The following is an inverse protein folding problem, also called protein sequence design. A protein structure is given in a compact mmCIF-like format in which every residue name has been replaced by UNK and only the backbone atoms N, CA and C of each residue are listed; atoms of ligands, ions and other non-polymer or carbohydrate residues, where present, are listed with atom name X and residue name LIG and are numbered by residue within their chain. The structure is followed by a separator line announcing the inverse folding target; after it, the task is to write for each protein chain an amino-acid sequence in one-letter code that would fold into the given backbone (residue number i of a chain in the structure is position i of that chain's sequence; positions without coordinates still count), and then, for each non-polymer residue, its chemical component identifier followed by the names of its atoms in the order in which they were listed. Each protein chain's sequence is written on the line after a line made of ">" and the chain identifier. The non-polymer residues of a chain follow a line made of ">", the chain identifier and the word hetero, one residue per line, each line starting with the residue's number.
data_IF_585221632193
#
_entry.id   IF_585221632193
#
_cell.length_a   1.000
_cell.length_b   1.000
_cell.length_c   1.000
_cell.angle_alpha   90.00
_cell.angle_beta   90.00
_cell.angle_gamma   90.00
#
_symmetry.space_group_name_H-M   'P 1'
#
loop_
_entity.id
_entity.type
_entity.pdbx_description
1 polymer ?
#
# COMPACT_ATOMS: atom_id res chain seq x y z
N UNK A 1 -2.26 -2.35 -2.12
CA UNK A 1 -1.78 -3.13 -1.31
C UNK A 1 -1.00 -3.84 -2.37
N UNK A 2 0.02 -4.45 -1.82
CA UNK A 2 0.88 -5.21 -2.66
C UNK A 2 0.77 -7.02 -2.29
N UNK A 3 0.40 -7.90 -3.35
CA UNK A 3 0.37 -9.61 -2.83
C UNK A 3 1.76 -9.67 -3.30
N UNK A 4 2.69 -9.39 -2.22
CA UNK A 4 4.09 -10.61 -2.36
C UNK A 4 4.79 -10.87 -0.53
N UNK A 5 5.04 -12.10 -0.54
CA UNK A 5 5.89 -12.37 0.38
C UNK A 5 7.51 -11.92 0.59
N UNK A 6 7.85 -11.21 -0.65
CA UNK A 6 9.03 -10.79 -0.73
C UNK A 6 9.01 -9.50 -0.22
N UNK A 7 9.86 -8.99 0.91
CA UNK A 7 9.37 -7.15 1.14
C UNK A 7 10.31 -6.69 0.27
N UNK A 8 11.16 -6.95 -0.18
CA UNK A 8 11.93 -6.26 -1.05
C UNK A 8 11.36 -6.27 -2.48
N UNK A 9 10.64 -6.76 -3.21
CA UNK A 9 9.92 -7.27 -3.95
C UNK A 9 8.50 -6.32 -3.72
N UNK A 10 8.16 -6.38 -2.46
CA UNK A 10 6.49 -5.11 -2.32
C UNK A 10 6.93 -4.22 -1.72
N UNK A 11 8.11 -3.57 -1.13
CA UNK A 11 8.72 -2.15 -1.26
C UNK A 11 9.02 -1.60 -2.31
N UNK A 12 9.85 -2.32 -3.39
CA UNK A 12 9.99 -1.83 -4.61
C UNK A 12 8.68 -1.41 -5.31
N UNK A 13 7.61 -2.04 -5.49
CA UNK A 13 6.56 -1.91 -6.29
C UNK A 13 5.71 -0.35 -5.15
N UNK A 14 5.83 -0.55 -4.21
CA UNK A 14 5.32 0.20 -3.53
C UNK A 14 6.05 1.66 -3.75
N UNK A 15 7.36 1.69 -3.56
CA UNK A 15 7.96 2.87 -3.75
C UNK A 15 7.72 3.57 -4.66
N UNK A 16 8.03 2.68 -6.14
CA UNK A 16 8.09 3.06 -7.55
C UNK A 16 6.50 4.21 -7.90
N UNK A 17 5.15 3.28 -7.17
CA UNK A 17 3.95 3.83 -7.13
C UNK A 17 3.98 5.05 -6.08
N UNK A 18 4.53 5.18 -5.24
CA UNK A 18 4.62 6.33 -4.26
C UNK A 18 4.94 7.63 -4.70
N UNK A 19 6.51 7.58 -5.91
CA UNK A 19 7.21 8.54 -6.65
C UNK A 19 6.10 9.20 -7.42
N UNK A 20 5.52 8.88 -7.91
CA UNK A 20 4.46 10.03 -8.45
C UNK A 20 3.91 10.59 -8.05
N UNK A 21 3.40 10.10 -6.66
CA UNK A 21 2.65 10.71 -5.81
C UNK A 21 3.20 12.07 -4.94
N UNK A 22 4.54 11.67 -4.71
CA UNK A 22 5.25 12.24 -3.65
C UNK A 22 6.01 13.70 -4.18
N UNK A 23 5.96 13.04 -5.68
CA UNK A 23 6.43 14.63 -6.26
C UNK A 23 5.73 15.57 -6.70
N UNK A 24 4.41 16.02 -6.51
CA UNK A 24 3.63 16.76 -5.91
C UNK A 24 3.25 17.30 -4.71
N UNK A 25 3.84 18.74 -4.41
CA UNK A 25 3.70 19.43 -3.09
C UNK A 25 2.80 19.10 -2.65
N UNK A 26 1.50 19.00 -2.83
CA UNK A 26 0.37 18.75 -1.79
C UNK A 26 0.33 17.11 -0.89
N UNK A 27 0.77 15.95 -1.83
CA UNK A 27 0.70 14.64 -1.24
C UNK A 27 1.75 15.03 -0.54
N UNK A 28 3.07 15.40 -0.32
CA UNK A 28 4.09 15.16 0.33
C UNK A 28 3.82 16.13 1.59
N UNK A 29 2.95 17.58 1.74
CA UNK A 29 3.21 18.03 2.83
C UNK A 29 1.80 17.01 3.73
N UNK A 30 0.72 16.50 2.76
CA UNK A 30 0.05 15.71 3.57
C UNK A 30 0.73 15.11 4.35
N UNK A 31 1.33 14.06 3.93
CA UNK A 31 2.33 13.38 5.05
C UNK A 31 3.35 13.90 6.35
N UNK A 32 3.74 14.96 5.77
CA UNK A 32 4.77 15.96 6.66
C UNK A 32 3.83 16.11 8.07
N UNK A 33 2.68 16.73 7.56
CA UNK A 33 1.71 17.19 8.50
C UNK A 33 0.86 15.68 9.44
N UNK A 34 1.02 14.36 9.14
CA UNK A 34 0.43 13.54 9.80
C UNK A 34 1.81 12.75 10.49
N UNK A 35 3.20 13.47 10.44
CA UNK A 35 3.92 12.87 11.44
C UNK A 35 5.32 12.35 10.90
N UNK A 36 5.20 12.09 9.25
CA UNK A 36 6.71 12.05 8.30
C UNK A 36 7.88 13.27 8.40
N UNK A 37 9.04 12.56 8.61
CA UNK A 37 9.90 13.55 7.91
C UNK A 37 10.15 14.06 6.77
N UNK A 38 10.42 15.00 6.26
CA UNK A 38 11.35 15.24 4.76
C UNK A 38 12.37 14.08 4.45
N UNK A 39 13.07 13.34 5.64
CA UNK A 39 13.94 12.05 4.84
C UNK A 39 12.61 11.09 4.49
N UNK A 40 11.98 10.60 5.02
CA UNK A 40 11.17 9.51 4.78
C UNK A 40 10.31 9.61 3.64
N UNK A 41 10.14 11.44 3.22
CA UNK A 41 9.64 11.42 1.41
C UNK A 41 10.62 11.08 0.83
N UNK A 42 11.53 12.12 0.67
CA UNK A 42 12.83 12.08 0.57
C UNK A 42 13.63 11.06 -0.05
N UNK A 43 13.64 9.90 0.47
CA UNK A 43 14.04 8.34 0.64
C UNK A 43 12.85 7.55 0.31
N UNK A 44 11.76 7.73 0.58
CA UNK A 44 10.58 6.82 0.42
C UNK A 44 10.77 5.56 1.32
N UNK A 45 11.22 5.65 2.70
CA UNK A 45 11.72 4.97 3.75
C UNK A 45 10.49 3.82 3.56
N UNK A 46 10.79 2.96 3.89
CA UNK A 46 10.34 1.91 4.39
C UNK A 46 9.42 1.90 5.50
N UNK A 47 9.49 2.47 6.51
CA UNK A 47 8.57 2.88 7.16
C UNK A 47 7.47 3.64 6.90
N UNK A 48 7.70 4.67 5.90
CA UNK A 48 6.83 5.45 5.12
C UNK A 48 5.78 4.47 4.14
N UNK A 49 6.61 3.73 3.82
CA UNK A 49 6.05 2.40 2.72
C UNK A 49 4.75 1.97 3.35
N UNK A 50 5.45 1.09 4.74
CA UNK A 50 4.69 -0.27 5.38
C UNK A 50 3.44 0.23 6.19
N UNK A 51 3.57 1.68 6.43
CA UNK A 51 2.50 2.81 7.10
C UNK A 51 1.11 2.94 6.04
N UNK A 52 1.60 3.03 4.46
CA UNK A 52 0.80 3.45 3.72
C UNK A 52 0.47 2.23 2.92
N UNK A 53 0.89 1.30 2.52
CA UNK A 53 0.72 0.14 1.68
C UNK A 53 1.26 -1.03 2.01
N UNK A 54 0.18 -1.55 2.49
CA UNK A 54 0.08 -2.97 3.03
C UNK A 54 0.31 -3.95 1.91
N UNK A 55 1.09 -4.92 2.51
CA UNK A 55 2.24 -6.03 1.71
C UNK A 55 1.95 -7.07 2.30
N UNK A 56 1.73 -8.58 1.54
CA UNK A 56 2.04 -9.45 2.11
C UNK A 56 1.19 -10.88 1.15
N UNK A 57 0.95 -11.63 1.77
CA UNK A 57 0.13 -12.72 1.61
C UNK A 57 -1.15 -11.98 2.29
N UNK A 58 -2.75 -13.08 1.84
CA UNK A 58 -4.25 -12.75 2.02
C UNK A 58 -4.21 -12.54 3.30
N UNK A 59 -3.62 -13.26 4.10
CA UNK A 59 -3.90 -12.95 5.55
C UNK A 59 -3.54 -11.68 5.70
N UNK A 60 -2.31 -11.35 5.84
CA UNK A 60 -1.82 -9.79 5.99
C UNK A 60 -2.82 -8.72 5.28
N UNK A 61 -3.19 -8.85 4.28
CA UNK A 61 -3.94 -7.90 3.44
C UNK A 61 -5.18 -7.84 4.79
N UNK A 62 -6.03 -9.20 4.63
CA UNK A 62 -7.46 -9.35 5.44
C UNK A 62 -6.90 -8.78 6.19
N UNK A 63 -6.54 -8.75 7.22
CA UNK A 63 -5.86 -8.36 9.13
C UNK A 63 -6.06 -6.67 8.42
N UNK A 64 -5.25 -6.23 7.55
CA UNK A 64 -5.05 -4.71 7.40
C UNK A 64 -6.71 -4.20 7.14
N UNK A 65 -7.55 -4.99 6.61
CA UNK A 65 -8.51 -4.46 5.84
C UNK A 65 -9.48 -4.48 7.20
N UNK A 66 -9.19 -5.60 8.08
CA UNK A 66 -10.16 -5.67 9.60
C UNK A 66 -9.86 -4.41 10.39
N UNK A 67 -8.35 -4.26 10.41
CA UNK A 67 -7.82 -2.50 11.27
C UNK A 67 -8.57 -1.82 10.59
N UNK A 68 -8.71 -1.46 9.28
CA UNK A 68 -9.76 -0.32 9.11
C UNK A 68 -11.30 -0.33 9.26
N UNK A 69 -11.69 -1.43 9.41
CA UNK A 69 -13.06 -1.53 9.94
C UNK A 69 -13.04 -1.27 11.13
N UNK A 70 -12.09 -1.74 12.09
CA UNK A 70 -11.99 -1.42 13.47
C UNK A 70 -12.23 -0.10 13.84
N UNK A 71 -10.98 0.52 12.85
CA UNK A 71 -11.25 1.93 12.92
C UNK A 71 -12.39 2.66 12.24
N UNK A 72 -13.32 1.92 12.44
CA UNK A 72 -14.83 2.44 11.81
C UNK A 72 -15.54 2.35 10.16
N UNK A 73 -14.04 1.94 9.39
CA UNK A 73 -14.59 1.99 7.99
C UNK A 73 -15.70 0.86 7.71
N UNK A 74 -16.81 1.30 7.03
CA UNK A 74 -18.29 0.73 6.67
C UNK A 74 -17.67 0.15 5.41
N UNK A 75 -17.03 0.50 4.45
CA UNK A 75 -16.46 0.19 3.36
C UNK A 75 -14.87 0.14 2.96
N UNK A 76 -14.22 -0.47 2.64
CA UNK A 76 -12.72 -0.30 1.88
C UNK A 76 -12.57 -0.58 0.96
N UNK A 77 -11.89 0.08 0.17
CA UNK A 77 -11.43 0.13 -1.39
C UNK A 77 -10.10 -0.46 -1.54
N UNK A 78 -10.14 -1.77 -2.17
CA UNK A 78 -8.67 -2.70 -2.15
C UNK A 78 -8.37 -2.18 -3.67
N UNK A 79 -7.31 -1.45 -3.71
CA UNK A 79 -6.63 -1.35 -5.21
C UNK A 79 -5.02 -2.19 -4.85
N UNK A 80 -5.19 -3.18 -5.76
CA UNK A 80 -3.81 -4.21 -6.31
C UNK A 80 -2.82 -3.04 -6.83
N UNK A 81 -1.96 -3.26 -6.43
CA UNK A 81 -0.45 -2.91 -7.17
C UNK A 81 0.76 -3.87 -7.24
N UNK A 82 1.03 -3.72 -9.07
CA UNK A 82 1.85 -4.97 -9.41
C UNK A 82 3.06 -4.15 -9.95
N UNK A 83 4.18 -5.01 -10.19
CA UNK A 83 5.11 -4.47 -11.18
C UNK A 83 5.49 -3.90 -12.03
N UNK A 84 4.19 -4.45 -13.16
CA UNK A 84 3.49 -3.31 -14.11
C UNK A 84 2.31 -2.52 -13.72
N UNK A 85 2.20 -1.16 -13.71
CA UNK A 85 1.15 -0.23 -13.25
C UNK A 85 -0.03 -0.76 -14.50
N UNK A 86 0.41 -1.11 -15.88
CA UNK A 86 -0.90 -1.59 -17.22
C UNK A 86 -1.35 -2.90 -16.63
N UNK A 87 -0.88 -3.58 -15.96
CA UNK A 87 -1.13 -5.17 -15.47
C UNK A 87 -2.51 -4.87 -15.07
N UNK A 88 -3.55 -5.63 -15.88
CA UNK A 88 -4.56 -6.18 -15.03
C UNK A 88 -4.86 -7.27 -14.02
N UNK A 89 -4.89 -6.42 -12.71
CA UNK A 89 -4.59 -7.33 -11.47
C UNK A 89 -5.68 -8.49 -11.14
N UNK A 90 -6.10 -9.20 -12.15
CA UNK A 90 -7.33 -10.14 -12.12
C UNK A 90 -7.26 -11.26 -10.87
N UNK A 91 -5.83 -12.03 -10.83
CA UNK A 91 -5.66 -13.13 -10.19
C UNK A 91 -5.23 -12.81 -8.73
N UNK A 92 -5.01 -11.49 -8.39
CA UNK A 92 -4.79 -10.62 -7.19
C UNK A 92 -5.76 -10.51 -6.69
N UNK A 93 -7.13 -10.01 -7.73
CA UNK A 93 -8.31 -9.91 -7.03
C UNK A 93 -9.03 -11.03 -6.28
N UNK A 94 -8.69 -12.24 -7.37
CA UNK A 94 -9.59 -13.74 -7.44
C UNK A 94 -8.97 -13.95 -5.49
N UNK A 95 -7.88 -14.01 -5.54
CA UNK A 95 -6.95 -14.78 -5.00
C UNK A 95 -7.73 -13.80 -3.29
N UNK A 96 -7.47 -12.48 -3.16
CA UNK A 96 -7.98 -11.75 -1.74
C UNK A 96 -9.78 -11.79 -1.98
N UNK A 97 -10.43 -11.99 -3.32
CA UNK A 97 -11.68 -12.16 -3.12
C UNK A 97 -11.92 -13.59 -2.50
N UNK A 98 -11.63 -14.97 -2.66
CA UNK A 98 -11.42 -15.85 -2.30
C UNK A 98 -11.02 -16.22 -1.02
N UNK A 99 -10.37 -15.29 -0.10
CA UNK A 99 -9.98 -15.44 1.32
C UNK A 99 -10.98 -14.38 2.00
N UNK A 100 -11.76 -13.20 1.81
CA UNK A 100 -12.53 -12.43 2.28
C UNK A 100 -13.90 -13.76 2.78
N UNK A 101 -14.01 -14.21 4.06
CA UNK A 101 -14.90 -14.83 4.47
C UNK A 101 -16.11 -14.21 5.62
#
# INVERSE_FOLDING_TARGET
>A
VVLSTDPAEARTIAADFLRGYLALPNYANNLLRSGFTEEDISSISDRLIDAIIAWGDEDAILRRIDEHRAAGADHVCVQVLTGDPREFPKEQWRRIAAALH
#
